data_IF_658784493410
#
_entry.id   IF_658784493410
#
_cell.length_a   1.000
_cell.length_b   1.000
_cell.length_c   1.000
_cell.angle_alpha   90.00
_cell.angle_beta   90.00
_cell.angle_gamma   90.00
#
_symmetry.space_group_name_H-M   'P 1'
#
loop_
_entity.id
_entity.type
_entity.pdbx_description
1 polymer ?
#
# COMPACT_ATOMS: atom_id res chain seq x y z
N UNK A 1 33.43 7.66 -40.29
CA UNK A 1 32.51 6.35 -40.97
C UNK A 1 31.35 6.40 -40.20
N UNK A 2 30.44 6.71 -40.56
CA UNK A 2 29.37 6.87 -42.09
C UNK A 2 28.64 5.10 -40.92
N UNK A 3 26.98 5.87 -40.46
CA UNK A 3 25.75 6.04 -40.26
C UNK A 3 25.45 4.96 -41.16
N UNK A 4 24.08 4.95 -40.82
CA UNK A 4 22.85 4.03 -41.57
C UNK A 4 22.44 2.80 -40.59
N UNK A 5 21.52 2.54 -39.97
CA UNK A 5 20.06 1.84 -40.54
C UNK A 5 18.95 2.38 -40.01
N UNK A 6 18.32 3.40 -40.41
CA UNK A 6 16.62 3.58 -39.86
C UNK A 6 16.22 2.96 -41.29
N UNK A 7 15.30 2.02 -41.42
CA UNK A 7 14.11 2.14 -42.15
C UNK A 7 12.98 1.65 -41.93
N UNK A 8 12.03 2.44 -42.50
CA UNK A 8 10.77 2.71 -42.29
C UNK A 8 9.77 1.60 -42.98
N UNK A 9 8.66 1.59 -42.68
CA UNK A 9 7.17 0.68 -42.37
C UNK A 9 6.55 0.16 -44.33
N UNK A 10 6.01 -0.65 -44.30
CA UNK A 10 4.68 -0.52 -44.64
C UNK A 10 5.14 -1.57 -46.30
N UNK A 11 4.29 -2.76 -46.20
CA UNK A 11 2.85 -3.30 -46.71
C UNK A 11 2.76 -4.76 -46.57
N UNK A 12 1.56 -5.24 -45.57
CA UNK A 12 0.45 -5.81 -46.27
C UNK A 12 0.90 -7.34 -47.25
N UNK A 13 0.41 -8.36 -46.48
CA UNK A 13 -0.31 -9.30 -46.63
C UNK A 13 -1.11 -10.19 -45.95
N UNK A 14 -2.57 -10.14 -46.34
CA UNK A 14 -3.79 -10.54 -45.47
C UNK A 14 -3.57 -12.47 -45.63
N UNK A 15 -3.38 -12.57 -44.24
CA UNK A 15 -4.62 -14.01 -44.30
C UNK A 15 -5.80 -13.78 -43.15
N UNK A 16 -6.78 -14.31 -43.30
CA UNK A 16 -8.07 -14.00 -42.85
C UNK A 16 -7.97 -15.70 -41.96
N UNK A 17 -9.36 -14.86 -40.70
CA UNK A 17 -10.02 -16.17 -39.84
C UNK A 17 -9.41 -17.10 -39.27
N UNK A 18 -9.38 -16.81 -37.78
CA UNK A 18 -9.86 -17.76 -36.56
C UNK A 18 -10.71 -17.07 -35.72
N UNK A 19 -12.22 -16.89 -35.62
CA UNK A 19 -12.98 -16.07 -34.41
C UNK A 19 -12.70 -17.09 -33.23
N UNK A 20 -11.95 -16.49 -32.55
CA UNK A 20 -12.23 -17.00 -30.71
C UNK A 20 -13.28 -16.11 -30.31
N UNK A 21 -14.69 -16.61 -29.86
CA UNK A 21 -15.24 -15.76 -29.30
C UNK A 21 -15.07 -16.44 -28.17
N UNK A 22 -14.31 -15.51 -27.12
CA UNK A 22 -14.30 -15.31 -26.28
C UNK A 22 -15.51 -14.23 -25.32
N UNK A 23 -16.24 -14.93 -25.07
CA UNK A 23 -17.78 -14.67 -24.52
C UNK A 23 -17.39 -14.59 -22.85
N UNK A 24 -16.78 -13.77 -22.53
CA UNK A 24 -16.64 -13.04 -20.90
C UNK A 24 -17.47 -12.12 -20.65
N UNK A 25 -18.57 -12.17 -20.20
CA UNK A 25 -19.33 -11.38 -19.92
C UNK A 25 -18.19 -9.82 -19.23
N UNK A 26 -17.97 -8.33 -19.64
CA UNK A 26 -17.32 -7.84 -18.70
C UNK A 26 -18.44 -7.49 -17.47
N UNK A 27 -17.64 -7.54 -16.66
CA UNK A 27 -17.88 -6.69 -15.33
C UNK A 27 -18.15 -5.74 -15.45
N UNK A 28 -19.81 -4.75 -15.18
CA UNK A 28 -19.78 -4.03 -15.65
C UNK A 28 -18.87 -2.78 -14.51
N UNK A 29 -18.49 -1.66 -15.21
CA UNK A 29 -17.58 -0.85 -14.31
C UNK A 29 -18.48 -0.25 -13.37
N UNK A 30 -18.29 -0.25 -11.63
CA UNK A 30 -18.83 0.23 -10.75
C UNK A 30 -18.40 1.74 -11.14
N UNK A 31 -19.77 2.39 -11.19
CA UNK A 31 -19.57 3.72 -11.08
C UNK A 31 -19.49 4.31 -10.05
N UNK A 32 -18.15 5.05 -9.92
CA UNK A 32 -17.94 5.50 -8.33
C UNK A 32 -19.27 6.53 -8.00
N UNK A 33 -19.70 6.64 -6.96
CA UNK A 33 -20.39 7.28 -6.19
C UNK A 33 -19.89 9.04 -6.90
N UNK A 34 -20.80 9.57 -6.85
CA UNK A 34 -20.27 11.49 -7.80
C UNK A 34 -19.87 11.90 -6.60
N UNK A 35 -18.66 12.82 -7.11
CA UNK A 35 -17.74 13.85 -6.30
C UNK A 35 -18.25 14.68 -5.36
N UNK A 36 -18.91 14.24 -4.40
CA UNK A 36 -19.60 15.26 -3.52
C UNK A 36 -18.39 15.24 -2.72
N UNK A 37 -18.26 16.77 -1.74
CA UNK A 37 -17.32 17.13 -1.08
C UNK A 37 -18.20 16.40 0.30
N UNK A 38 -16.84 15.07 1.30
CA UNK A 38 -18.17 14.47 2.25
C UNK A 38 -18.01 15.28 3.37
N UNK A 39 -18.82 16.38 3.70
CA UNK A 39 -18.66 17.28 5.04
C UNK A 39 -19.19 15.70 6.25
N UNK A 40 -17.85 15.51 6.80
CA UNK A 40 -18.12 14.15 8.24
C UNK A 40 -17.58 13.10 7.77
N UNK A 41 -16.59 12.97 7.25
CA UNK A 41 -15.68 11.65 7.07
C UNK A 41 -15.31 10.74 7.66
N UNK A 42 -16.17 9.69 8.47
CA UNK A 42 -15.55 9.45 9.67
C UNK A 42 -14.81 8.87 9.47
N UNK A 43 -13.51 8.36 10.01
CA UNK A 43 -12.71 7.62 10.11
C UNK A 43 -12.92 6.19 10.22
N UNK A 44 -11.93 5.48 9.45
CA UNK A 44 -11.82 3.89 9.37
C UNK A 44 -12.28 3.20 10.58
N UNK A 45 -12.90 2.37 10.80
CA UNK A 45 -13.02 1.27 11.77
C UNK A 45 -13.17 0.04 11.35
N UNK A 46 -12.85 -0.67 12.30
CA UNK A 46 -12.98 -2.49 11.95
C UNK A 46 -14.58 -2.95 12.34
N UNK A 47 -14.90 -3.62 11.45
CA UNK A 47 -16.44 -4.52 11.88
C UNK A 47 -16.28 -5.92 11.16
N UNK A 48 -15.87 -6.66 12.13
CA UNK A 48 -15.36 -7.92 11.88
C UNK A 48 -14.42 -7.71 10.91
N UNK A 49 -14.47 -8.31 9.61
CA UNK A 49 -13.09 -8.77 8.38
C UNK A 49 -13.11 -7.63 7.85
N UNK A 50 -14.02 -6.62 7.80
CA UNK A 50 -14.25 -5.43 7.09
C UNK A 50 -14.38 -4.08 7.74
N UNK A 51 -13.35 -3.22 6.62
CA UNK A 51 -13.10 -2.04 7.20
C UNK A 51 -14.21 -1.25 7.01
N UNK A 52 -14.87 -0.50 7.23
CA UNK A 52 -16.13 0.54 7.52
C UNK A 52 -15.62 2.23 7.69
N UNK A 53 -16.19 3.08 6.87
CA UNK A 53 -16.22 3.99 7.09
C UNK A 53 -17.14 4.88 7.87
N UNK A 54 -17.91 5.16 8.72
CA UNK A 54 -19.11 5.30 9.36
C UNK A 54 -20.16 4.23 8.79
N UNK A 55 -21.07 4.55 8.19
CA UNK A 55 -22.10 3.07 8.13
C UNK A 55 -21.98 2.47 7.07
N UNK A 56 -20.61 2.69 6.06
CA UNK A 56 -20.44 2.08 4.42
C UNK A 56 -19.30 1.27 4.81
N UNK A 57 -19.32 0.24 4.10
CA UNK A 57 -18.37 -0.76 4.06
C UNK A 57 -17.25 -0.15 3.06
N UNK A 58 -16.09 0.26 3.50
CA UNK A 58 -14.51 0.71 2.80
C UNK A 58 -14.38 -0.51 1.74
N UNK A 59 -13.83 -0.97 0.39
CA UNK A 59 -13.03 -1.44 -0.20
C UNK A 59 -12.04 -0.59 -0.74
N UNK A 60 -10.90 -1.22 -0.08
CA UNK A 60 -9.64 -0.28 -0.36
C UNK A 60 -9.16 -0.47 -1.66
N UNK A 61 -9.18 0.85 -2.40
CA UNK A 61 -8.63 0.56 -4.00
C UNK A 61 -7.35 1.34 -3.77
N UNK A 62 -5.94 0.99 -3.81
CA UNK A 62 -4.81 1.33 -3.57
C UNK A 62 -4.12 1.30 -4.65
N UNK A 63 -3.62 2.99 -4.90
CA UNK A 63 -2.16 2.51 -5.57
C UNK A 63 -0.71 3.02 -4.41
N UNK A 64 0.30 2.58 -4.97
CA UNK A 64 1.77 2.81 -3.83
C UNK A 64 2.35 4.32 -4.55
N UNK A 65 2.14 4.95 -3.77
CA UNK A 65 2.84 6.81 -4.51
C UNK A 65 3.89 7.25 -3.54
N UNK A 66 5.22 7.38 -4.64
CA UNK A 66 6.18 7.11 -4.09
C UNK A 66 7.12 5.55 -4.36
N UNK A 67 8.63 5.50 -4.40
CA UNK A 67 9.36 6.63 -3.63
C UNK A 67 9.90 7.58 -4.72
N UNK A 68 10.00 8.89 -4.76
CA UNK A 68 10.37 9.97 -5.63
C UNK A 68 11.79 10.19 -5.10
N UNK A 69 12.24 10.97 -6.09
CA UNK A 69 13.65 11.91 -6.11
C UNK A 69 13.21 12.75 -5.21
N UNK A 70 14.44 13.28 -3.72
CA UNK A 70 14.01 13.87 -3.02
C UNK A 70 14.67 15.48 -3.70
N UNK A 71 14.10 16.51 -2.99
CA UNK A 71 14.68 17.83 -3.23
C UNK A 71 15.77 18.17 -2.47
N UNK A 72 16.59 19.38 -2.69
CA UNK A 72 17.66 19.68 -2.08
C UNK A 72 17.74 19.36 -0.56
N UNK A 73 16.61 19.32 0.04
CA UNK A 73 16.28 19.58 1.60
C UNK A 73 15.63 17.89 1.88
N UNK A 74 15.81 16.99 1.10
CA UNK A 74 15.59 15.79 1.21
C UNK A 74 14.27 15.57 1.27
N UNK A 75 13.05 16.19 0.85
CA UNK A 75 11.84 16.19 0.72
C UNK A 75 11.97 15.48 -0.23
N UNK A 76 11.04 14.14 -0.41
CA UNK A 76 10.28 13.39 -1.41
C UNK A 76 8.88 13.81 -2.20
N UNK A 77 7.93 14.61 -1.06
CA UNK A 77 6.99 14.75 -1.42
C UNK A 77 7.00 16.38 -1.12
N UNK A 78 7.57 17.77 -2.62
CA UNK A 78 7.84 18.61 -2.16
C UNK A 78 6.82 19.62 -3.05
N UNK A 79 6.41 18.81 -4.24
CA UNK A 79 5.33 19.62 -5.22
C UNK A 79 3.94 19.38 -5.39
N UNK A 80 3.22 20.59 -4.29
CA UNK A 80 1.69 20.40 -3.88
C UNK A 80 1.45 20.18 -5.33
N UNK A 81 1.67 20.68 -6.21
CA UNK A 81 0.47 21.13 -7.84
C UNK A 81 0.67 19.40 -8.14
N UNK A 82 1.96 18.96 -8.41
CA UNK A 82 1.73 17.54 -8.98
C UNK A 82 1.25 16.63 -7.53
N UNK A 83 1.26 16.86 -6.41
CA UNK A 83 0.36 15.63 -5.81
C UNK A 83 -1.05 15.55 -6.09
N UNK A 84 -1.01 16.91 -5.98
CA UNK A 84 -2.74 17.25 -6.43
C UNK A 84 -3.13 17.05 -7.78
N UNK A 85 -1.95 17.11 -8.75
CA UNK A 85 -3.00 16.64 -10.39
C UNK A 85 -2.84 14.87 -10.06
N UNK A 86 -1.44 14.56 -9.63
CA UNK A 86 -1.61 13.17 -9.64
C UNK A 86 -2.92 12.18 -9.01
N UNK A 87 -3.16 12.83 -7.58
CA UNK A 87 -4.47 12.56 -6.78
C UNK A 87 -5.87 12.79 -7.58
N UNK A 88 -5.99 13.75 -7.83
CA UNK A 88 -7.03 13.97 -9.31
C UNK A 88 -7.24 12.59 -9.84
N UNK A 89 -6.06 12.25 -11.22
CA UNK A 89 -6.19 11.41 -12.05
C UNK A 89 -6.25 10.16 -11.58
N UNK A 90 -5.49 9.94 -10.24
CA UNK A 90 -5.99 8.53 -9.08
C UNK A 90 -7.93 8.42 -8.95
N UNK A 91 -8.07 9.12 -8.46
CA UNK A 91 -9.28 9.31 -8.09
C UNK A 91 -10.39 9.36 -9.59
N UNK A 92 -9.99 10.00 -10.27
CA UNK A 92 -10.47 9.76 -11.93
C UNK A 92 -10.53 8.22 -12.43
N UNK A 93 -9.76 7.83 -12.07
CA UNK A 93 -9.17 6.09 -12.65
C UNK A 93 -9.83 5.35 -11.22
N UNK A 94 -10.79 5.98 -9.96
CA UNK A 94 -11.51 4.98 -9.82
C UNK A 94 -10.49 4.35 -8.34
N UNK A 95 -9.62 4.92 -7.88
CA UNK A 95 -8.74 4.97 -6.52
C UNK A 95 -9.13 5.65 -5.96
N UNK A 96 -9.61 4.94 -4.40
CA UNK A 96 -9.67 5.84 -3.35
C UNK A 96 -8.50 5.31 -2.20
N UNK A 97 -7.78 5.05 -2.11
CA UNK A 97 -6.51 5.22 -1.14
C UNK A 97 -5.26 5.10 -2.08
N UNK A 98 -4.04 5.77 -1.10
CA UNK A 98 -3.21 5.80 -1.64
C UNK A 98 -1.95 5.13 -0.64
N UNK A 99 -1.23 5.12 -0.83
CA UNK A 99 -0.04 3.87 0.21
C UNK A 99 1.49 4.85 0.03
N UNK A 100 2.26 5.42 1.13
CA UNK A 100 2.98 6.13 1.33
C UNK A 100 4.10 4.82 2.31
N UNK A 101 4.85 4.59 1.43
CA UNK A 101 5.47 3.29 2.16
C UNK A 101 6.84 3.94 3.30
N UNK A 102 7.47 4.60 2.54
CA UNK A 102 8.90 4.39 3.15
C UNK A 102 9.41 5.94 4.01
N UNK A 103 8.59 7.10 3.49
CA UNK A 103 8.45 8.90 3.92
C UNK A 103 7.48 8.82 4.38
N UNK A 104 7.81 9.94 5.46
CA UNK A 104 6.37 10.59 6.44
C UNK A 104 5.95 11.64 5.42
N UNK A 105 4.81 11.43 5.08
CA UNK A 105 4.41 12.31 4.37
C UNK A 105 3.80 13.69 4.54
N UNK A 106 4.03 14.64 4.11
CA UNK A 106 3.54 16.54 4.68
C UNK A 106 2.54 16.23 4.70
N UNK A 107 1.79 16.86 6.42
CA UNK A 107 0.49 16.92 6.79
C UNK A 107 -0.21 17.72 4.86
N UNK A 108 0.58 18.73 4.41
CA UNK A 108 -0.23 19.25 2.76
C UNK A 108 -0.81 18.27 1.94
N UNK A 109 0.00 17.18 1.81
CA UNK A 109 -0.44 15.59 1.15
C UNK A 109 -1.58 14.99 1.67
N UNK A 110 -1.85 15.08 3.44
CA UNK A 110 -3.00 14.09 3.53
C UNK A 110 -3.92 15.00 3.11
N UNK A 111 -4.19 16.77 3.26
CA UNK A 111 -5.10 17.63 2.73
C UNK A 111 -5.28 17.39 1.16
N UNK A 112 -4.35 17.45 0.44
CA UNK A 112 -4.40 16.76 -1.09
C UNK A 112 -5.56 15.89 -1.06
N UNK A 113 -5.22 14.55 -0.36
CA UNK A 113 -6.06 13.29 -0.68
C UNK A 113 -7.14 13.14 0.11
N UNK A 114 -7.45 14.54 1.25
CA UNK A 114 -8.65 14.70 1.38
C UNK A 114 -9.58 15.23 0.61
N UNK A 115 -9.03 16.33 0.00
CA UNK A 115 -9.59 16.99 -0.95
C UNK A 115 -10.38 16.22 -2.32
N UNK A 116 -9.78 15.41 -2.85
CA UNK A 116 -9.47 14.26 -3.76
C UNK A 116 -10.42 13.07 -3.21
N UNK A 117 -10.58 12.95 -2.05
CA UNK A 117 -11.67 12.09 -1.90
C UNK A 117 -10.55 10.47 -1.48
N UNK A 118 -9.42 10.50 -1.33
CA UNK A 118 -8.62 9.66 -1.43
C UNK A 118 -8.18 9.05 0.29
N UNK A 119 -7.81 7.89 0.65
CA UNK A 119 -7.81 7.49 1.88
C UNK A 119 -6.09 7.21 1.97
N UNK A 120 -5.35 7.73 3.48
CA UNK A 120 -3.58 7.65 2.93
C UNK A 120 -3.72 6.22 3.57
N UNK A 121 -2.55 6.16 3.75
CA UNK A 121 -1.95 4.58 4.40
C UNK A 121 -0.45 5.10 4.60
N UNK A 122 0.15 5.44 6.03
CA UNK A 122 1.39 6.12 6.43
C UNK A 122 1.84 5.21 6.82
N UNK A 123 3.64 4.36 6.15
CA UNK A 123 4.55 4.47 7.17
C UNK A 123 5.27 4.90 7.48
N UNK A 124 5.57 4.17 8.57
CA UNK A 124 6.65 4.84 10.15
C UNK A 124 8.00 4.20 10.02
N UNK A 125 8.14 3.25 8.72
CA UNK A 125 9.44 2.95 8.61
C UNK A 125 10.31 2.17 9.98
N UNK A 126 9.64 1.51 10.36
CA UNK A 126 10.08 1.32 11.63
C UNK A 126 11.21 -0.12 11.85
N UNK A 127 11.11 -0.37 10.77
CA UNK A 127 12.05 -1.44 9.71
C UNK A 127 13.44 -0.90 9.76
N UNK A 128 13.71 0.45 9.56
CA UNK A 128 14.83 1.10 9.68
C UNK A 128 15.61 1.15 11.11
N UNK A 129 14.51 1.07 11.44
CA UNK A 129 15.34 1.02 13.32
C UNK A 129 15.93 -0.14 14.17
N UNK A 130 15.25 -0.94 13.25
CA UNK A 130 14.79 -2.58 13.84
C UNK A 130 16.96 -2.94 14.43
N UNK A 131 18.13 -2.38 13.70
CA UNK A 131 19.38 -2.58 13.78
C UNK A 131 20.06 -1.79 14.60
N UNK A 132 19.14 -0.86 15.55
CA UNK A 132 19.72 0.06 16.51
C UNK A 132 19.16 -0.33 18.01
N UNK A 133 18.14 -1.16 17.88
CA UNK A 133 17.44 -2.17 18.88
C UNK A 133 18.40 -3.10 18.80
N UNK A 134 18.68 -4.02 17.81
CA UNK A 134 19.59 -5.37 17.88
C UNK A 134 21.42 -4.75 18.41
N UNK A 135 21.71 -3.20 18.13
CA UNK A 135 23.05 -3.14 18.62
C UNK A 135 22.87 -2.50 20.17
N UNK A 136 21.40 -2.44 20.37
CA UNK A 136 21.62 -1.86 21.89
C UNK A 136 22.03 -0.09 22.20
N UNK A 137 21.90 0.37 20.52
CA UNK A 137 22.44 1.72 20.38
C UNK A 137 21.37 2.75 21.37
N UNK A 138 21.70 3.75 21.87
CA UNK A 138 21.09 4.74 22.23
C UNK A 138 20.92 5.91 21.90
N UNK A 139 22.18 6.16 20.93
CA UNK A 139 21.82 7.43 19.87
C UNK A 139 20.30 7.55 19.16
N UNK A 140 19.16 6.61 18.68
CA UNK A 140 17.98 6.64 18.48
C UNK A 140 17.14 6.14 19.78
N UNK A 141 16.09 6.54 20.00
CA UNK A 141 15.00 6.08 20.43
C UNK A 141 13.60 5.84 19.21
N UNK A 142 13.73 4.85 19.15
CA UNK A 142 12.71 4.40 18.04
C UNK A 142 11.36 4.86 18.43
N UNK A 143 10.72 4.39 19.45
CA UNK A 143 9.35 4.77 20.34
C UNK A 143 9.21 6.56 19.94
N UNK A 144 10.22 6.99 20.17
CA UNK A 144 10.17 8.82 20.19
C UNK A 144 9.88 9.26 18.53
N UNK A 145 10.82 8.55 17.97
CA UNK A 145 10.53 8.56 16.42
C UNK A 145 9.33 8.17 15.65
N UNK A 146 8.82 7.52 16.19
CA UNK A 146 7.59 6.55 15.85
C UNK A 146 6.57 7.51 16.24
N UNK A 147 6.58 8.22 17.65
CA UNK A 147 5.47 9.07 18.33
C UNK A 147 5.64 10.26 17.21
N UNK A 148 6.48 10.99 17.24
CA UNK A 148 6.97 11.94 16.74
C UNK A 148 6.73 12.08 15.35
N UNK A 149 6.33 10.77 14.51
CA UNK A 149 5.38 10.77 12.92
C UNK A 149 4.54 10.85 13.25
N UNK A 150 3.84 9.86 14.06
CA UNK A 150 2.32 10.03 14.52
C UNK A 150 1.47 11.24 14.69
N UNK A 151 2.16 11.96 15.82
CA UNK A 151 1.56 13.44 15.87
C UNK A 151 1.65 14.38 14.41
N UNK A 152 2.26 14.24 13.63
CA UNK A 152 2.28 14.79 12.15
C UNK A 152 0.75 14.47 11.54
N UNK A 153 0.18 13.57 11.56
CA UNK A 153 -0.87 12.92 10.71
C UNK A 153 -2.22 12.48 11.88
N UNK A 154 -1.85 12.78 13.35
CA UNK A 154 -3.00 12.03 14.13
C UNK A 154 -4.40 12.82 14.03
N UNK A 155 -5.11 11.99 13.47
CA UNK A 155 -6.75 13.07 13.75
C UNK A 155 -7.02 12.99 12.24
N UNK A 156 -6.00 13.49 11.34
CA UNK A 156 -6.52 13.80 9.96
C UNK A 156 -7.79 12.34 9.26
N UNK A 157 -8.28 13.46 8.83
CA UNK A 157 -9.66 12.97 8.03
C UNK A 157 -9.32 12.01 6.95
N UNK A 158 -8.40 12.31 6.36
CA UNK A 158 -8.04 11.14 5.25
C UNK A 158 -6.73 10.03 5.83
N UNK A 159 -6.47 9.88 7.21
CA UNK A 159 -5.69 8.91 8.02
C UNK A 159 -6.70 7.62 7.39
N UNK A 160 -6.20 6.49 6.57
CA UNK A 160 -6.39 5.16 6.43
C UNK A 160 -5.97 4.18 7.43
N UNK A 161 -4.75 4.31 7.98
CA UNK A 161 -4.10 3.32 9.19
C UNK A 161 -2.48 4.06 8.99
N UNK A 162 -1.84 3.45 9.84
CA UNK A 162 -0.48 3.80 10.57
C UNK A 162 0.29 2.39 9.47
N UNK A 163 1.18 2.28 9.19
CA UNK A 163 2.12 0.76 9.20
C UNK A 163 3.26 1.13 9.62
N UNK A 164 3.41 0.28 10.22
CA UNK A 164 4.82 0.38 11.36
C UNK A 164 5.74 0.16 10.45
N UNK A 165 6.16 -0.60 9.56
CA UNK A 165 7.35 -0.63 8.93
C UNK A 165 6.67 -1.29 7.30
N UNK A 166 7.70 -1.95 6.71
CA UNK A 166 7.91 -2.72 5.54
C UNK A 166 8.76 -4.05 5.22
N UNK A 167 8.27 -4.91 5.38
CA UNK A 167 9.23 -6.03 5.22
C UNK A 167 10.31 -6.10 5.89
N UNK A 168 10.63 -6.17 7.14
CA UNK A 168 11.66 -6.81 7.91
C UNK A 168 13.08 -7.91 7.28
N UNK A 169 13.58 -7.55 6.69
CA UNK A 169 14.18 -9.01 5.80
C UNK A 169 14.28 -10.16 6.45
N UNK A 170 13.85 -11.56 5.83
CA UNK A 170 13.25 -12.50 6.35
C UNK A 170 14.80 -13.27 7.07
N UNK A 171 16.13 -12.76 6.56
CA UNK A 171 17.50 -13.02 7.22
C UNK A 171 17.54 -12.35 9.02
N UNK A 172 17.00 -10.88 8.78
CA UNK A 172 17.66 -10.66 9.78
C UNK A 172 16.37 -10.72 10.81
N UNK A 173 14.86 -10.83 10.67
CA UNK A 173 14.62 -11.28 11.34
C UNK A 173 14.41 -13.09 11.91
N UNK A 174 14.98 -13.76 11.12
CA UNK A 174 15.55 -14.97 11.64
C UNK A 174 16.64 -14.71 12.80
N UNK A 175 18.03 -14.13 12.19
CA UNK A 175 18.75 -14.12 12.72
C UNK A 175 18.97 -13.46 14.32
N UNK A 176 17.78 -12.48 14.51
CA UNK A 176 17.42 -11.48 15.67
C UNK A 176 16.84 -12.56 16.36
N UNK A 177 15.46 -13.08 15.56
CA UNK A 177 14.76 -14.19 16.82
C UNK A 177 13.08 -13.69 16.31
N UNK A 178 12.52 -14.35 15.96
CA UNK A 178 10.74 -13.54 15.72
C UNK A 178 10.10 -13.64 16.73
N UNK A 179 10.26 -13.88 17.97
CA UNK A 179 9.57 -13.28 19.19
C UNK A 179 10.32 -11.72 19.84
N UNK A 180 11.69 -11.36 19.50
CA UNK A 180 12.04 -10.27 19.40
C UNK A 180 11.06 -8.92 18.76
N UNK A 181 11.33 -9.81 17.20
CA UNK A 181 10.36 -9.24 16.32
C UNK A 181 9.15 -8.38 16.67
N UNK A 182 8.04 -9.69 16.79
CA UNK A 182 6.92 -9.16 17.25
C UNK A 182 7.22 -8.31 18.65
N UNK A 183 8.01 -8.38 19.30
CA UNK A 183 7.55 -7.99 20.69
C UNK A 183 8.33 -6.36 20.32
N UNK A 184 9.04 -6.13 19.47
CA UNK A 184 9.74 -4.69 18.88
C UNK A 184 8.25 -3.95 18.31
N UNK A 185 7.38 -4.63 17.27
CA UNK A 185 6.81 -4.64 16.32
C UNK A 185 5.06 -3.84 17.71
N UNK A 186 5.33 -5.18 18.80
CA UNK A 186 4.05 -4.69 19.62
C UNK A 186 3.97 -3.39 20.70
N UNK A 187 5.79 -3.30 20.84
CA UNK A 187 5.93 -1.88 21.70
C UNK A 187 5.71 -0.82 20.71
N UNK A 188 6.30 -0.77 19.23
CA UNK A 188 5.93 0.07 18.59
C UNK A 188 3.82 1.02 18.32
N UNK A 189 3.76 -0.52 17.99
CA UNK A 189 1.69 -0.74 18.38
C UNK A 189 1.63 0.04 19.24
N UNK A 190 1.75 0.05 20.40
CA UNK A 190 1.65 0.73 21.54
C UNK A 190 1.82 2.36 21.81
N UNK A 191 2.98 2.68 21.48
CA UNK A 191 3.30 4.35 21.06
C UNK A 191 2.67 4.64 19.91
N UNK A 192 1.66 4.12 19.51
CA UNK A 192 0.99 4.25 18.12
C UNK A 192 -0.58 4.50 18.94
N UNK A 193 -1.05 3.65 19.40
CA UNK A 193 -2.16 3.23 20.40
C UNK A 193 -2.43 4.85 21.12
N UNK A 194 -1.37 4.82 21.93
CA UNK A 194 -1.33 5.83 23.36
C UNK A 194 -1.23 7.60 22.62
N UNK A 195 -0.89 7.49 21.44
CA UNK A 195 -0.92 8.93 20.49
C UNK A 195 -2.37 8.82 19.64
N UNK A 196 -2.39 7.66 19.22
CA UNK A 196 -4.09 7.80 18.49
C UNK A 196 -4.57 6.53 18.58
N UNK A 197 -5.41 6.50 19.86
CA UNK A 197 -6.44 5.04 20.00
C UNK A 197 -7.46 5.05 18.70
N UNK A 198 -7.75 5.60 18.27
CA UNK A 198 -9.06 5.07 17.13
C UNK A 198 -8.00 4.91 15.30
N UNK A 199 -6.88 5.30 15.91
CA UNK A 199 -6.05 4.72 14.47
C UNK A 199 -5.88 3.57 14.43
N UNK A 200 -5.54 3.14 13.20
CA UNK A 200 -5.74 1.34 12.69
C UNK A 200 -4.04 1.19 12.57
N UNK A 201 -3.77 0.42 12.90
CA UNK A 201 -2.28 0.23 13.05
C UNK A 201 -2.23 -1.59 12.29
N UNK A 202 -0.90 -1.33 10.96
CA UNK A 202 -0.49 -2.61 10.76
C UNK A 202 0.83 -2.83 10.52
N UNK A 203 1.17 -3.64 9.95
CA UNK A 203 2.63 -3.83 9.19
C UNK A 203 2.78 -4.83 8.12
N UNK A 204 3.25 -4.07 7.13
CA UNK A 204 3.24 -4.49 5.72
C UNK A 204 4.20 -6.14 5.99
N UNK A 205 3.67 -6.88 5.84
CA UNK A 205 4.72 -8.19 5.77
C UNK A 205 5.16 -8.98 4.14
N UNK A 206 5.56 -9.91 4.28
CA UNK A 206 6.01 -10.69 2.78
C UNK A 206 5.53 -12.13 3.27
N UNK A 207 5.43 -12.68 2.23
CA UNK A 207 5.01 -14.36 2.43
C UNK A 207 6.01 -14.95 2.91
N UNK A 208 7.68 -14.52 3.33
CA UNK A 208 9.01 -15.10 3.64
C UNK A 208 9.20 -14.60 4.84
N UNK A 209 8.18 -13.98 5.38
CA UNK A 209 8.24 -13.63 7.10
C UNK A 209 6.48 -13.73 7.75
N UNK A 210 5.65 -14.58 6.96
CA UNK A 210 4.31 -15.12 7.26
C UNK A 210 4.40 -15.71 8.62
N UNK A 211 5.50 -15.53 9.77
CA UNK A 211 5.85 -16.75 10.81
C UNK A 211 5.70 -15.96 11.92
N UNK A 212 5.47 -14.18 11.12
CA UNK A 212 5.70 -14.05 12.47
C UNK A 212 4.43 -13.57 13.08
N UNK A 213 4.28 -13.75 14.50
CA UNK A 213 2.61 -14.07 15.46
C UNK A 213 2.56 -12.45 15.72
N UNK A 214 1.81 -11.69 14.32
CA UNK A 214 0.92 -10.51 15.16
C UNK A 214 -0.01 -10.07 15.33
N UNK A 215 -0.53 -10.94 16.41
CA UNK A 215 -2.41 -11.01 16.63
C UNK A 215 -2.92 -9.40 17.30
N UNK A 216 -2.06 -8.50 17.47
CA UNK A 216 -1.49 -7.49 18.29
C UNK A 216 -2.17 -6.60 17.00
N UNK A 217 -2.39 -6.27 15.63
CA UNK A 217 -2.07 -5.42 15.08
C UNK A 217 -4.05 -5.52 14.61
N UNK A 218 -4.22 -4.84 14.12
CA UNK A 218 -5.64 -4.22 13.86
C UNK A 218 -6.15 -4.86 12.16
N UNK A 219 -5.38 -4.67 11.42
CA UNK A 219 -5.21 -5.38 9.75
C UNK A 219 -4.22 -6.00 9.38
N UNK A 220 -4.28 -6.73 9.06
CA UNK A 220 -3.18 -7.57 8.12
C UNK A 220 -2.96 -7.70 6.94
N UNK A 221 -1.53 -7.07 7.14
CA UNK A 221 -0.58 -6.29 5.38
C UNK A 221 0.30 -7.40 4.86
N UNK A 222 -0.36 -7.63 3.50
CA UNK A 222 0.85 -8.67 2.79
C UNK A 222 1.29 -7.58 1.77
N UNK A 223 2.47 -7.85 1.21
CA UNK A 223 3.10 -7.58 -0.63
C UNK A 223 3.02 -9.04 -0.78
N UNK A 224 2.40 -8.99 -1.90
CA UNK A 224 2.32 -10.35 -3.14
C UNK A 224 2.36 -9.87 -4.07
N UNK A 225 3.71 -10.92 -5.07
CA UNK A 225 3.80 -10.88 -5.99
C UNK A 225 4.01 -12.60 -6.70
N UNK A 226 2.72 -12.68 -7.18
CA UNK A 226 2.43 -13.79 -7.71
C UNK A 226 2.39 -13.81 -8.98
N UNK A 227 2.75 -14.58 -9.89
CA UNK A 227 2.56 -14.28 -11.67
C UNK A 227 1.73 -15.46 -11.78
N UNK A 228 1.42 -16.06 -11.08
CA UNK A 228 -0.08 -17.21 -11.65
C UNK A 228 -1.64 -16.65 -10.70
N UNK A 229 -2.38 -16.66 -11.47
CA UNK A 229 -3.30 -16.82 -10.88
C UNK A 229 -4.03 -17.75 -9.88
N UNK A 230 -4.09 -19.29 -9.92
CA UNK A 230 -4.22 -20.07 -9.27
C UNK A 230 -3.02 -20.29 -7.75
N UNK A 231 -1.81 -19.62 -7.90
CA UNK A 231 -0.95 -19.19 -6.52
C UNK A 231 -1.74 -17.97 -6.04
N UNK A 232 -1.93 -16.91 -7.09
CA UNK A 232 -2.66 -15.84 -5.71
C UNK A 232 -3.86 -16.02 -5.14
N UNK A 233 -4.81 -16.96 -5.64
CA UNK A 233 -5.90 -17.46 -5.18
C UNK A 233 -5.50 -18.12 -3.75
N UNK A 234 -4.58 -19.23 -4.06
CA UNK A 234 -4.27 -20.30 -2.90
C UNK A 234 -3.89 -19.38 -1.71
N UNK A 235 -2.63 -18.15 -2.09
CA UNK A 235 -1.78 -17.80 -1.47
C UNK A 235 -3.35 -16.59 -0.28
N UNK A 236 -4.21 -16.40 -0.95
CA UNK A 236 -5.30 -15.55 -0.30
C UNK A 236 -6.20 -16.19 0.15
N UNK A 237 -6.72 -17.81 0.42
CA UNK A 237 -7.13 -18.49 0.92
C UNK A 237 -6.25 -18.89 2.16
N UNK A 238 -5.06 -19.08 2.36
CA UNK A 238 -3.87 -18.75 3.11
C UNK A 238 -4.11 -17.56 4.23
N UNK A 239 -3.88 -16.25 3.56
CA UNK A 239 -3.94 -14.89 4.45
C UNK A 239 -5.28 -14.59 5.21
N UNK A 240 -6.68 -14.99 4.49
CA UNK A 240 -7.96 -15.23 5.56
C UNK A 240 -7.43 -16.25 6.75
N UNK A 241 -6.75 -17.71 6.65
CA UNK A 241 -6.91 -17.71 7.85
C UNK A 241 -5.55 -17.52 8.83
N UNK A 242 -4.76 -16.64 8.24
CA UNK A 242 -3.88 -15.95 8.72
C UNK A 242 -4.42 -14.55 9.77
N UNK A 243 -5.31 -14.33 8.98
CA UNK A 243 -5.95 -12.53 9.84
C UNK A 243 -7.14 -12.75 10.80
N UNK A 244 -7.53 -14.46 10.35
CA UNK A 244 -8.25 -14.87 11.47
C UNK A 244 -9.89 -13.73 11.54
N UNK A 245 -10.49 -13.07 11.96
CA UNK A 245 -11.43 -12.14 12.33
C UNK A 245 -10.94 -10.73 11.99
N UNK A 246 -9.44 -10.26 11.64
CA UNK A 246 -9.28 -9.18 11.30
C UNK A 246 -8.92 -8.77 9.66
N UNK A 247 -9.55 -7.33 8.91
CA UNK A 247 -9.42 -7.18 7.25
C UNK A 247 -8.04 -7.57 7.25
N UNK A 248 -7.96 -8.22 5.76
CA UNK A 248 -6.60 -8.63 4.76
C UNK A 248 -6.51 -7.14 3.62
N UNK A 249 -5.39 -6.53 3.76
CA UNK A 249 -4.79 -5.60 2.28
C UNK A 249 -4.03 -6.40 1.86
N UNK A 250 -3.90 -6.78 0.53
CA UNK A 250 -2.62 -6.49 -0.10
C UNK A 250 -2.59 -5.52 -0.64
N UNK A 251 -1.17 -4.94 0.19
CA UNK A 251 -0.20 -3.49 0.27
C UNK A 251 0.22 -3.17 -1.21
N UNK A 252 0.75 -4.07 -1.63
CA UNK A 252 1.41 -4.03 -3.37
C UNK A 252 1.23 -5.55 -3.88
N UNK A 253 0.89 -5.36 -5.07
CA UNK A 253 0.47 -6.45 -5.87
C UNK A 253 1.46 -6.00 -7.28
N UNK A 254 1.70 -6.24 -8.08
CA UNK A 254 2.09 -6.37 -9.22
C UNK A 254 3.00 -7.65 -10.56
N UNK A 255 2.76 -6.62 -11.73
CA UNK A 255 3.84 -7.20 -12.44
C UNK A 255 4.78 -6.70 -12.87
N UNK A 256 6.24 -6.85 -13.73
CA UNK A 256 7.01 -5.99 -13.95
C UNK A 256 6.93 -5.54 -15.09
N UNK A 257 5.99 -4.76 -16.20
CA UNK A 257 5.40 -4.84 -17.40
C UNK A 257 7.18 -4.12 -18.40
N UNK A 258 7.98 -4.11 -18.14
CA UNK A 258 9.10 -3.89 -19.19
C UNK A 258 9.66 -5.58 -19.06
N UNK A 259 9.36 -6.39 -18.45
CA UNK A 259 9.77 -7.65 -18.52
C UNK A 259 8.75 -8.83 -19.87
N UNK A 260 7.19 -8.18 -18.70
CA UNK A 260 5.68 -9.50 -18.88
C UNK A 260 4.40 -7.95 -20.23
N UNK A 261 5.64 -7.26 -20.58
CA UNK A 261 4.01 -6.41 -21.36
C UNK A 261 3.35 -6.13 -20.23
N UNK A 262 2.63 -4.45 -21.09
CA UNK A 262 1.16 -4.01 -20.31
C UNK A 262 0.29 -4.31 -20.61
N UNK A 263 0.10 -5.12 -21.64
CA UNK A 263 -1.14 -6.22 -21.32
C UNK A 263 -0.98 -7.29 -20.48
N UNK A 264 0.27 -8.05 -19.98
CA UNK A 264 -0.02 -8.96 -19.10
C UNK A 264 0.18 -8.54 -18.08
N UNK A 265 0.53 -7.31 -17.62
CA UNK A 265 0.38 -6.19 -16.22
C UNK A 265 -1.09 -5.92 -15.71
N UNK A 266 -1.55 -5.60 -17.18
CA UNK A 266 -3.35 -5.05 -17.05
C UNK A 266 -4.25 -6.68 -16.57
N UNK A 267 -3.60 -7.75 -17.38
CA UNK A 267 -4.33 -8.60 -16.74
C UNK A 267 -4.41 -9.52 -15.68
N UNK A 268 -3.05 -9.51 -14.84
CA UNK A 268 -2.69 -9.71 -13.52
C UNK A 268 -3.69 -8.95 -12.60
N UNK A 269 -4.12 -7.85 -13.09
CA UNK A 269 -4.82 -7.02 -11.74
C UNK A 269 -6.55 -7.21 -11.74
N UNK A 270 -6.93 -8.29 -12.81
CA UNK A 270 -8.30 -8.46 -13.40
C UNK A 270 -8.53 -10.39 -12.40
N UNK A 271 -7.65 -10.51 -11.54
CA UNK A 271 -7.71 -11.66 -10.68
C UNK A 271 -8.17 -11.37 -9.27
#
# INVERSE_FOLDING_TARGET
MHEAYLRDVSSIGTREQGRVLVGAPLRTPWAPPGLSEPPGRRRPAIQGKSLVAGDQKLYVRGVTYGAFRPDANGAEYHDLDIIERDFAQMAANGFNAVRIPHTMPPRSLLDAAYRHGLWVMVGLSAEQYLGFVIDRRRDVNPDRVVRDRVRQCVGHPALLAYSLGNEIPTQIARWYGHRRVEGYLKQLYSTVKNEDPEGLVTYVNYPSTEYLELPFLDLVCYNVYLEKQPALEAYLSRLQNIAADRPVILSEIGLDALRNGELAQARSLDW
#
